data_IF_509928598994
#
_entry.id   IF_509928598994
#
_cell.length_a   1.000
_cell.length_b   1.000
_cell.length_c   1.000
_cell.angle_alpha   90.00
_cell.angle_beta   90.00
_cell.angle_gamma   90.00
#
_symmetry.space_group_name_H-M   'P 1'
#
loop_
_entity.id
_entity.type
_entity.pdbx_description
1 polymer ?
#
# COMPACT_ATOMS: atom_id res chain seq x y z
N UNK A 1 2.16 -1.33 30.99
CA UNK A 1 0.94 -1.28 29.32
C UNK A 1 0.58 -2.89 29.84
N UNK A 2 -0.42 -3.46 29.32
CA UNK A 2 -0.40 -4.75 28.95
C UNK A 2 -0.48 -4.90 27.77
N UNK A 3 -0.17 -6.50 27.82
CA UNK A 3 -0.33 -7.03 25.70
C UNK A 3 -1.32 -6.64 25.29
N UNK A 4 -2.46 -6.77 25.56
CA UNK A 4 -4.10 -6.12 25.23
C UNK A 4 -3.74 -4.79 24.56
N UNK A 5 -3.18 -3.97 25.45
CA UNK A 5 -3.53 -2.73 24.99
C UNK A 5 -2.29 -2.40 23.77
N UNK A 6 -1.33 -2.61 24.21
CA UNK A 6 0.02 -3.20 22.92
C UNK A 6 -0.96 -3.21 21.80
N UNK A 7 -1.15 -4.56 21.66
CA UNK A 7 -1.44 -4.87 20.65
C UNK A 7 -3.12 -4.32 19.68
N UNK A 8 -3.43 -3.48 20.46
CA UNK A 8 -4.91 -2.45 20.48
C UNK A 8 -3.81 -1.39 19.96
N UNK A 9 -3.06 -0.92 20.40
CA UNK A 9 -1.95 0.72 19.64
C UNK A 9 -1.22 -0.07 18.90
N UNK A 10 -0.97 -1.02 18.11
CA UNK A 10 -0.24 -1.92 17.01
C UNK A 10 -1.63 -1.53 15.86
N UNK A 11 -2.80 -1.97 16.43
CA UNK A 11 -3.71 -1.49 15.39
C UNK A 11 -4.19 -0.43 14.86
N UNK A 12 -4.37 0.52 15.85
CA UNK A 12 -4.54 1.81 16.11
C UNK A 12 -3.25 2.90 14.96
N UNK A 13 -2.32 2.08 15.02
CA UNK A 13 -0.66 2.95 14.55
C UNK A 13 -1.07 2.43 13.20
N UNK A 14 -1.73 1.26 12.33
CA UNK A 14 -2.11 0.86 11.17
C UNK A 14 -3.04 1.69 10.47
N UNK A 15 -3.96 1.56 11.28
CA UNK A 15 -4.93 2.66 10.71
C UNK A 15 -4.80 3.69 10.43
N UNK A 16 -4.00 4.37 11.06
CA UNK A 16 -3.67 5.71 11.50
C UNK A 16 -2.55 6.34 9.96
N UNK A 17 -1.96 5.20 9.60
CA UNK A 17 -0.67 5.39 8.47
C UNK A 17 -1.72 5.17 7.45
N UNK A 18 -2.32 4.47 7.11
CA UNK A 18 -3.29 4.19 5.69
C UNK A 18 -4.43 5.36 6.12
N UNK A 19 -5.18 5.70 6.94
CA UNK A 19 -5.46 7.45 6.44
C UNK A 19 -4.42 8.41 6.24
N UNK A 20 -3.22 8.54 6.53
CA UNK A 20 -2.98 9.95 6.24
C UNK A 20 -2.67 9.54 4.44
N UNK A 21 -2.61 8.27 4.20
CA UNK A 21 -1.80 8.06 2.74
C UNK A 21 -3.25 8.32 2.18
N UNK A 22 -4.60 7.50 2.39
CA UNK A 22 -5.54 7.68 1.95
C UNK A 22 -5.96 9.44 1.86
N UNK A 23 -5.42 10.47 2.82
CA UNK A 23 -5.61 12.03 2.92
C UNK A 23 -4.67 12.33 1.80
N UNK A 24 -3.46 12.07 1.81
CA UNK A 24 -2.96 12.72 0.99
C UNK A 24 -3.17 12.19 -0.82
N UNK A 25 -3.05 10.69 -0.54
CA UNK A 25 -3.67 10.36 -1.94
C UNK A 25 -4.36 11.24 -2.68
N UNK A 26 -6.02 11.20 -1.92
CA UNK A 26 -7.09 11.58 -2.61
C UNK A 26 -6.92 13.78 -3.17
N UNK A 27 -5.73 14.19 -2.22
CA UNK A 27 -5.85 15.76 -2.88
C UNK A 27 -4.62 15.58 -3.77
N UNK A 28 -3.45 14.62 -3.67
CA UNK A 28 -2.65 14.14 -5.10
C UNK A 28 -3.26 14.22 -6.16
N UNK A 29 -4.54 13.39 -6.09
CA UNK A 29 -5.12 12.49 -7.39
C UNK A 29 -6.47 13.97 -7.59
N UNK A 30 -7.07 14.38 -7.27
CA UNK A 30 -7.57 15.87 -7.41
C UNK A 30 -7.08 16.83 -8.00
N UNK A 31 -5.50 17.16 -8.25
CA UNK A 31 -5.09 18.16 -8.50
C UNK A 31 -4.43 17.34 -10.37
N UNK A 32 -4.58 16.03 -9.88
CA UNK A 32 -3.78 15.37 -10.92
C UNK A 32 -5.39 14.90 -12.13
N UNK A 33 -6.16 14.93 -11.24
CA UNK A 33 -7.62 14.42 -12.47
C UNK A 33 -7.51 13.37 -12.53
N UNK A 34 -7.14 11.97 -11.80
CA UNK A 34 -6.75 10.71 -10.81
C UNK A 34 -8.21 10.02 -10.30
N UNK A 35 -8.54 9.09 -9.87
CA UNK A 35 -9.27 8.47 -9.13
C UNK A 35 -8.49 7.29 -8.01
N UNK A 36 -9.04 7.35 -7.26
CA UNK A 36 -8.26 6.32 -6.33
C UNK A 36 -9.67 5.24 -6.14
N UNK A 37 -9.26 4.28 -5.95
CA UNK A 37 -10.01 2.75 -5.77
C UNK A 37 -9.86 1.79 -4.77
N UNK A 38 -10.36 0.58 -4.15
CA UNK A 38 -10.10 -0.36 -3.64
C UNK A 38 -10.52 -1.75 -4.38
N UNK A 39 -9.69 -2.81 -4.42
CA UNK A 39 -9.29 -3.91 -5.13
C UNK A 39 -9.22 -4.70 -4.33
N UNK A 40 -10.24 -5.92 -4.68
CA UNK A 40 -10.60 -6.79 -3.46
C UNK A 40 -10.76 -8.19 -4.81
N UNK A 41 -10.11 -9.39 -3.99
CA UNK A 41 -10.70 -10.70 -4.61
C UNK A 41 -10.74 -11.80 -3.75
N UNK A 42 -11.30 -12.94 -3.87
CA UNK A 42 -11.35 -14.05 -2.68
C UNK A 42 -10.44 -14.27 -1.94
N UNK A 43 -9.01 -13.76 -2.53
CA UNK A 43 -7.58 -14.24 -1.82
C UNK A 43 -6.82 -13.12 -1.27
N UNK A 44 -7.06 -12.29 -2.21
CA UNK A 44 -6.32 -10.71 -1.34
C UNK A 44 -7.16 -9.57 -1.51
N UNK A 45 -6.33 -8.71 -1.31
CA UNK A 45 -6.60 -7.42 -1.04
C UNK A 45 -5.59 -6.23 -1.58
N UNK A 46 -6.24 -5.01 -2.41
CA UNK A 46 -4.99 -4.11 -2.86
C UNK A 46 -5.58 -2.86 -2.18
N UNK A 47 -4.80 -1.86 -0.69
CA UNK A 47 -5.50 -0.74 -0.39
C UNK A 47 -5.90 0.46 -1.42
N UNK A 48 -5.29 0.56 -2.12
CA UNK A 48 -5.15 2.00 -3.32
C UNK A 48 -4.41 1.59 -4.54
N UNK A 49 -5.90 1.90 -5.38
CA UNK A 49 -5.53 1.41 -7.13
C UNK A 49 -5.79 2.72 -7.39
N UNK A 50 -4.61 3.53 -8.34
CA UNK A 50 -4.87 4.96 -8.86
C UNK A 50 -4.92 4.57 -10.04
N UNK A 51 -6.32 5.52 -10.71
CA UNK A 51 -5.90 5.55 -12.24
C UNK A 51 -6.87 6.76 -12.86
N UNK A 52 -6.27 6.72 -14.17
CA UNK A 52 -5.90 7.87 -14.98
C UNK A 52 -7.02 6.72 -16.40
N UNK A 53 -8.37 7.79 -15.89
CA UNK A 53 -10.09 7.59 -16.36
C UNK A 53 -9.30 5.94 -16.41
N UNK A 54 -9.39 5.03 -17.81
CA UNK A 54 -9.70 3.59 -17.58
C UNK A 54 -8.59 2.57 -17.49
N UNK A 55 -7.58 3.44 -17.48
CA UNK A 55 -5.95 2.99 -16.61
C UNK A 55 -5.30 3.44 -15.57
N UNK A 56 -5.00 1.62 -14.95
CA UNK A 56 -4.59 1.56 -13.77
C UNK A 56 -3.07 1.93 -13.68
N UNK A 57 -2.50 3.24 -12.93
CA UNK A 57 -1.08 3.88 -13.02
C UNK A 57 -0.39 3.70 -11.58
N UNK A 58 -0.86 2.98 -10.52
CA UNK A 58 -0.09 2.73 -9.65
C UNK A 58 -1.07 1.55 -8.81
N UNK A 59 -0.68 1.09 -7.87
CA UNK A 59 -1.10 0.37 -7.13
C UNK A 59 -0.41 -0.04 -5.68
N UNK A 60 -0.69 0.77 -4.84
CA UNK A 60 -0.37 0.79 -3.33
C UNK A 60 -1.04 -0.06 -2.05
N UNK A 61 -0.14 -0.66 -1.57
CA UNK A 61 -0.72 -1.19 -0.17
C UNK A 61 0.14 -0.40 1.62
N UNK A 62 -0.73 -0.40 1.99
CA UNK A 62 0.06 -0.08 3.15
C UNK A 62 0.35 -0.87 4.36
N UNK A 63 1.40 -0.79 5.21
CA UNK A 63 1.63 -1.67 6.24
C UNK A 63 2.36 -1.05 6.91
N UNK A 64 2.26 -0.83 8.74
CA UNK A 64 2.48 0.01 10.11
C UNK A 64 4.35 -0.93 9.77
N UNK A 65 3.78 -2.06 9.86
CA UNK A 65 5.41 -2.89 10.25
C UNK A 65 5.23 -3.85 9.25
N UNK A 66 6.18 -4.48 8.55
CA UNK A 66 6.01 -5.63 7.37
C UNK A 66 7.42 -6.67 8.16
N UNK A 67 8.08 -6.73 9.30
CA UNK A 67 8.70 -7.50 10.28
C UNK A 67 8.33 -8.43 10.04
N UNK A 68 6.88 -9.09 9.97
CA UNK A 68 6.47 -10.31 10.53
C UNK A 68 6.17 -11.06 8.83
N UNK A 69 6.52 -12.05 8.49
CA UNK A 69 6.57 -12.79 7.61
C UNK A 69 5.37 -12.94 6.96
N UNK A 70 4.63 -13.21 7.70
CA UNK A 70 3.02 -13.50 7.56
C UNK A 70 2.71 -12.29 6.85
N UNK A 71 2.75 -11.15 7.54
CA UNK A 71 1.89 -9.77 7.31
C UNK A 71 3.02 -9.59 5.87
N UNK A 72 4.50 -9.79 5.53
CA UNK A 72 4.65 -8.97 4.65
C UNK A 72 4.01 -9.56 3.18
N UNK A 73 3.97 -10.96 3.34
CA UNK A 73 3.87 -12.03 2.51
C UNK A 73 2.32 -11.66 2.27
N UNK A 74 1.20 -11.19 2.72
CA UNK A 74 -0.42 -11.15 2.37
C UNK A 74 0.19 -9.35 2.52
N UNK A 75 0.28 -8.64 2.30
CA UNK A 75 0.80 -7.42 1.45
C UNK A 75 1.43 -7.83 0.37
N UNK A 76 2.22 -8.22 -0.24
CA UNK A 76 2.78 -8.89 -1.50
C UNK A 76 1.83 -9.30 -2.44
N UNK A 77 1.06 -10.06 -1.63
CA UNK A 77 0.30 -10.99 -2.42
C UNK A 77 -1.23 -9.98 -2.82
N UNK A 78 -1.53 -8.90 -2.20
CA UNK A 78 -2.16 -7.70 -2.45
C UNK A 78 -2.11 -7.17 -3.93
N UNK A 79 -0.44 -7.06 -3.80
CA UNK A 79 -0.12 -5.72 -4.99
C UNK A 79 0.24 -7.17 -5.97
N UNK A 80 0.68 -8.40 -5.92
CA UNK A 80 0.41 -9.52 -7.18
C UNK A 80 -0.78 -9.62 -7.81
N UNK A 81 -2.03 -9.60 -6.54
CA UNK A 81 -3.07 -9.89 -6.96
C UNK A 81 -3.42 -8.93 -7.79
N UNK A 82 -3.27 -7.13 -7.65
CA UNK A 82 -3.81 -5.68 -8.15
C UNK A 82 -2.74 -6.28 -9.59
N UNK A 83 -1.42 -6.81 -10.17
CA UNK A 83 -0.89 -6.80 -10.72
C UNK A 83 -1.63 -7.47 -11.92
N UNK A 84 -2.16 -8.89 -11.23
CA UNK A 84 -2.29 -10.21 -12.58
C UNK A 84 -3.69 -9.30 -13.19
N UNK A 85 -4.50 -8.79 -12.14
CA UNK A 85 -5.85 -8.42 -12.65
C UNK A 85 -5.66 -7.09 -13.61
N UNK A 86 -4.71 -5.89 -13.24
CA UNK A 86 -4.76 -4.52 -13.90
C UNK A 86 -3.57 -4.24 -14.84
N UNK A 87 -2.66 -5.33 -14.69
CA UNK A 87 -1.24 -5.20 -15.44
C UNK A 87 -0.03 -4.33 -15.10
N UNK A 88 -0.30 -3.29 -13.79
CA UNK A 88 0.00 -2.53 -13.97
C UNK A 88 0.74 -2.88 -12.98
N UNK A 89 2.62 -2.14 -13.49
CA UNK A 89 3.69 -2.86 -12.47
C UNK A 89 4.30 -1.83 -11.57
N UNK A 90 3.80 -0.86 -11.60
CA UNK A 90 4.16 -0.12 -10.67
C UNK A 90 3.63 -0.10 -9.11
N UNK A 91 4.15 -1.26 -8.51
CA UNK A 91 4.06 -1.53 -7.45
C UNK A 91 4.16 -0.90 -6.25
N UNK A 92 3.86 -0.65 -4.88
CA UNK A 92 4.25 0.47 -3.75
C UNK A 92 3.72 -0.15 -2.65
N UNK A 93 4.31 -0.64 -1.71
CA UNK A 93 4.25 -1.14 -0.29
C UNK A 93 4.53 0.26 0.68
N UNK A 94 3.60 0.40 1.08
CA UNK A 94 4.42 1.88 2.08
C UNK A 94 4.28 1.21 3.56
N UNK A 95 5.21 1.84 4.55
CA UNK A 95 5.64 1.66 5.67
C UNK A 95 5.76 2.21 6.66
N UNK A 96 6.24 1.86 7.94
CA UNK A 96 6.89 2.98 8.71
C UNK A 96 7.84 4.13 8.67
N UNK A 97 8.80 2.72 8.28
CA UNK A 97 10.17 3.08 8.45
C UNK A 97 11.17 1.93 7.90
N UNK A 98 10.75 1.13 6.69
CA UNK A 98 11.18 0.24 6.03
C UNK A 98 11.49 0.71 4.67
N UNK A 99 12.51 0.37 4.11
CA UNK A 99 13.08 0.90 2.39
C UNK A 99 13.62 -0.78 1.97
N UNK A 100 13.12 -1.24 0.75
CA UNK A 100 13.33 -2.11 0.08
C UNK A 100 13.14 -2.40 -0.80
N UNK A 101 14.13 -2.19 -2.53
CA UNK A 101 13.32 -2.87 -3.52
C UNK A 101 13.61 -4.14 -3.69
N UNK A 102 12.68 -5.06 -4.09
CA UNK A 102 12.20 -6.11 -4.15
C UNK A 102 11.64 -6.36 -5.26
N UNK A 103 11.62 -8.05 -5.83
CA UNK A 103 11.05 -8.41 -7.22
C UNK A 103 10.61 -10.35 -6.54
N UNK A 104 9.20 -10.16 -7.24
CA UNK A 104 8.47 -11.50 -6.77
C UNK A 104 7.76 -11.48 -7.87
N UNK A 105 7.57 -12.72 -8.49
CA UNK A 105 7.31 -13.63 -9.33
C UNK A 105 7.53 -12.41 -10.75
N UNK A 106 8.93 -12.23 -10.57
CA UNK A 106 9.63 -11.03 -11.82
C UNK A 106 8.91 -9.82 -12.48
N UNK A 107 8.01 -10.04 -11.05
CA UNK A 107 7.45 -8.07 -10.46
C UNK A 107 8.31 -7.12 -9.68
N UNK A 108 9.00 -5.74 -10.43
CA UNK A 108 9.65 -5.17 -9.24
C UNK A 108 8.59 -4.69 -8.19
N UNK A 109 8.65 -4.08 -6.76
CA UNK A 109 8.11 -4.20 -5.89
C UNK A 109 9.17 -2.79 -5.04
N UNK A 110 8.44 -1.64 -5.15
CA UNK A 110 9.24 -0.67 -4.02
C UNK A 110 8.47 -0.60 -2.79
N UNK A 111 9.53 -0.66 -1.47
CA UNK A 111 8.75 -0.61 0.10
C UNK A 111 9.65 -0.01 0.25
N UNK A 112 8.86 1.42 1.02
CA UNK A 112 9.59 2.63 1.47
C UNK A 112 8.43 3.14 2.47
N UNK A 113 8.77 4.04 2.93
CA UNK A 113 8.60 4.72 4.09
C UNK A 113 7.46 6.13 3.64
N UNK A 114 6.54 5.87 4.41
CA UNK A 114 5.18 6.62 3.94
C UNK A 114 5.63 8.31 4.22
N UNK A 115 6.61 8.41 4.74
CA UNK A 115 7.29 10.12 4.69
C UNK A 115 7.92 10.37 3.55
N UNK A 116 9.02 9.35 3.18
CA UNK A 116 9.58 9.45 1.77
C UNK A 116 8.54 9.72 0.69
N UNK A 117 7.44 8.78 0.62
CA UNK A 117 6.70 8.72 -0.34
C UNK A 117 5.98 10.24 0.06
N UNK A 118 5.73 10.86 0.91
CA UNK A 118 4.65 12.31 0.79
C UNK A 118 5.23 13.22 0.28
N UNK A 119 6.74 13.13 0.73
CA UNK A 119 7.84 14.37 0.07
C UNK A 119 7.76 13.98 -1.74
N UNK A 120 7.63 13.23 -2.11
CA UNK A 120 7.92 13.41 -3.35
C UNK A 120 7.11 13.53 -4.57
N UNK A 121 6.70 14.91 -4.25
CA UNK A 121 5.47 15.59 -5.43
C UNK A 121 6.23 16.43 -5.89
#
# INVERSE_FOLDING_TARGET
MNQRENAFAGENLGWRLETIVLNHLVRRCHYKGLDVYYLKDRTAECDFVVCNNNKVVQCIQVSYDISSPKTRKREINGLLMAYRQTKCENLLLLTDHEYEETEHEGVPITIKPVYEWACEI
#
